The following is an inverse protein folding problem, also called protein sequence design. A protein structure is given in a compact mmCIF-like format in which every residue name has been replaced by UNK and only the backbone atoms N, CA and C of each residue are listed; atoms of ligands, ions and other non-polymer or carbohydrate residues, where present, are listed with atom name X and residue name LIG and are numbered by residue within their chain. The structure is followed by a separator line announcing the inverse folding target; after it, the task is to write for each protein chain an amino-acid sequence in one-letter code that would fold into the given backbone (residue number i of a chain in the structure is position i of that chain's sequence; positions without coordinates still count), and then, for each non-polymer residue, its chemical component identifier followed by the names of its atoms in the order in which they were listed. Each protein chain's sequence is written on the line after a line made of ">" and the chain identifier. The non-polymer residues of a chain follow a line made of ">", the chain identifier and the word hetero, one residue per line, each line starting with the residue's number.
data_IF_965267437759
#
_entry.id   IF_965267437759
#
_cell.length_a   1.000
_cell.length_b   1.000
_cell.length_c   1.000
_cell.angle_alpha   90.00
_cell.angle_beta   90.00
_cell.angle_gamma   90.00
#
_symmetry.space_group_name_H-M   'P 1'
#
loop_
_entity.id
_entity.type
_entity.pdbx_description
1 polymer ?
#
# COMPACT_ATOMS: atom_id res chain seq x y z
N UNK A 1 -25.55 -25.53 46.60
CA UNK A 1 -26.33 -24.77 45.41
C UNK A 1 -25.41 -22.91 45.32
N UNK A 2 -24.86 -22.91 46.67
CA UNK A 2 -23.73 -21.54 46.36
C UNK A 2 -22.64 -21.72 45.30
N UNK A 3 -22.29 -22.75 45.11
CA UNK A 3 -20.91 -23.16 43.98
C UNK A 3 -21.46 -23.54 43.29
N UNK A 4 -22.76 -23.24 42.36
CA UNK A 4 -23.36 -23.26 41.42
C UNK A 4 -23.52 -21.77 40.71
N UNK A 5 -24.20 -21.12 41.81
CA UNK A 5 -24.52 -19.53 41.73
C UNK A 5 -23.14 -18.76 41.37
N UNK A 6 -21.99 -18.91 41.66
CA UNK A 6 -20.64 -18.13 41.89
C UNK A 6 -20.08 -18.71 40.30
N UNK A 7 -20.30 -19.93 39.54
CA UNK A 7 -19.54 -20.69 38.45
C UNK A 7 -20.69 -19.58 37.41
N UNK A 8 -21.39 -19.78 37.72
CA UNK A 8 -22.57 -19.21 36.66
C UNK A 8 -22.55 -17.50 36.75
N UNK A 9 -22.25 -16.66 37.53
CA UNK A 9 -22.05 -15.83 37.81
C UNK A 9 -20.69 -15.55 37.45
N UNK A 10 -19.60 -16.09 37.37
CA UNK A 10 -18.20 -15.97 36.84
C UNK A 10 -18.20 -16.36 34.91
N UNK A 11 -19.02 -17.29 34.81
CA UNK A 11 -19.22 -17.77 32.97
C UNK A 11 -20.06 -16.25 32.47
N UNK A 12 -21.34 -15.65 33.09
CA UNK A 12 -21.40 -14.73 32.37
C UNK A 12 -20.65 -12.98 33.05
N UNK A 13 -20.07 -13.15 33.51
CA UNK A 13 -19.11 -11.92 33.25
C UNK A 13 -17.55 -11.87 32.65
N UNK A 14 -17.57 -13.45 32.33
CA UNK A 14 -16.27 -13.63 31.08
C UNK A 14 -17.12 -13.17 29.65
N UNK A 15 -18.53 -13.74 29.31
CA UNK A 15 -19.29 -13.25 28.28
C UNK A 15 -19.33 -12.05 27.90
N UNK A 16 -20.03 -10.67 29.09
CA UNK A 16 -19.72 -9.32 28.40
C UNK A 16 -18.04 -8.13 28.11
N UNK A 17 -17.00 -9.69 28.36
CA UNK A 17 -15.71 -8.91 28.22
C UNK A 17 -15.53 -8.77 26.49
N UNK A 18 -16.45 -9.61 25.70
CA UNK A 18 -16.33 -9.98 24.02
C UNK A 18 -16.82 -8.58 23.34
N UNK A 19 -17.97 -8.22 23.73
CA UNK A 19 -18.70 -6.96 23.04
C UNK A 19 -18.28 -6.09 22.69
N UNK A 20 -17.18 -5.43 23.17
CA UNK A 20 -16.53 -4.08 23.49
C UNK A 20 -15.21 -3.45 22.26
N UNK A 21 -15.49 -4.44 21.60
CA UNK A 21 -14.27 -3.65 20.57
C UNK A 21 -14.95 -3.44 19.32
N UNK A 22 -16.07 -4.01 18.42
CA UNK A 22 -16.32 -4.47 17.09
C UNK A 22 -16.76 -2.78 17.21
N UNK A 23 -17.64 -1.71 17.83
CA UNK A 23 -17.91 -0.36 17.68
C UNK A 23 -17.22 0.51 17.42
N UNK A 24 -16.12 0.38 18.01
CA UNK A 24 -14.97 1.06 17.61
C UNK A 24 -13.96 1.07 16.31
N UNK A 25 -14.20 0.12 15.54
CA UNK A 25 -13.85 -0.14 14.14
C UNK A 25 -14.39 0.20 13.35
N UNK A 26 -15.79 0.87 13.43
CA UNK A 26 -16.14 2.03 12.55
C UNK A 26 -16.28 3.44 12.79
N UNK A 27 -15.44 3.92 12.56
CA UNK A 27 -14.49 5.07 12.87
C UNK A 27 -15.13 5.90 11.39
N UNK A 28 -15.92 6.68 11.54
CA UNK A 28 -16.11 7.60 10.51
C UNK A 28 -14.92 8.66 10.30
N UNK A 29 -14.18 8.74 8.70
CA UNK A 29 -13.39 9.58 8.64
C UNK A 29 -12.90 10.83 8.99
N UNK A 30 -12.00 11.20 9.78
CA UNK A 30 -12.03 13.10 10.29
C UNK A 30 -11.34 13.51 9.51
N UNK A 31 -11.25 13.09 7.73
CA UNK A 31 -11.27 13.84 6.72
C UNK A 31 -12.72 13.88 6.00
N UNK A 32 -13.11 15.12 6.01
CA UNK A 32 -13.93 15.85 5.06
C UNK A 32 -13.73 15.38 3.81
N UNK A 33 -12.54 15.12 3.00
CA UNK A 33 -12.89 14.73 1.79
C UNK A 33 -12.76 13.89 1.27
N UNK A 34 -12.34 12.66 2.80
CA UNK A 34 -12.44 11.20 2.18
C UNK A 34 -14.01 10.65 2.28
N UNK A 35 -14.22 10.36 0.75
CA UNK A 35 -15.79 9.49 1.14
C UNK A 35 -15.57 8.47 1.02
N UNK A 36 -16.54 8.07 2.57
CA UNK A 36 -16.90 6.45 2.84
C UNK A 36 -17.69 5.75 1.80
N UNK A 37 -17.94 6.14 0.76
CA UNK A 37 -19.18 5.77 -0.43
C UNK A 37 -18.19 4.92 -1.83
N UNK A 38 -17.11 3.99 -1.84
CA UNK A 38 -16.84 3.26 -3.09
C UNK A 38 -17.93 3.25 -3.63
N UNK A 39 -17.87 3.53 -4.98
CA UNK A 39 -18.31 3.06 -6.46
C UNK A 39 -17.49 1.87 -7.25
N UNK A 40 -18.83 0.37 -7.43
CA UNK A 40 -17.44 -0.49 -7.59
C UNK A 40 -16.93 -0.16 -9.29
N UNK A 41 -17.35 0.92 -9.67
CA UNK A 41 -16.35 1.64 -10.90
C UNK A 41 -15.59 2.07 -10.95
N UNK A 42 -15.67 3.13 -9.67
CA UNK A 42 -14.59 3.69 -9.04
C UNK A 42 -13.12 3.13 -8.57
N UNK A 43 -13.62 1.66 -7.92
CA UNK A 43 -12.34 0.89 -6.98
C UNK A 43 -11.37 0.29 -8.54
N UNK A 44 -12.69 0.21 -9.23
CA UNK A 44 -11.87 -0.74 -11.01
C UNK A 44 -11.04 0.21 -11.61
N UNK A 45 -11.97 1.57 -11.42
CA UNK A 45 -11.28 2.21 -12.29
C UNK A 45 -9.94 2.45 -11.71
N UNK A 46 -9.83 2.47 -10.23
CA UNK A 46 -8.66 3.23 -8.98
C UNK A 46 -7.68 1.91 -9.78
N UNK A 47 -7.74 0.90 -9.53
CA UNK A 47 -6.87 -0.18 -9.92
C UNK A 47 -6.40 0.00 -11.40
N UNK A 48 -6.65 0.34 -12.27
CA UNK A 48 -6.00 0.26 -13.24
C UNK A 48 -5.68 1.73 -13.47
N UNK A 49 -5.63 2.70 -12.83
CA UNK A 49 -4.85 3.79 -12.76
C UNK A 49 -3.66 4.24 -11.87
N UNK A 50 -3.82 2.87 -10.60
CA UNK A 50 -2.15 2.82 -10.19
C UNK A 50 -1.25 1.75 -10.77
N UNK A 51 -1.66 1.35 -12.23
CA UNK A 51 -0.56 1.33 -12.95
C UNK A 51 0.22 1.97 -14.02
N UNK A 52 -0.38 3.36 -14.48
CA UNK A 52 -0.16 4.19 -14.98
C UNK A 52 0.32 5.89 -14.34
N UNK A 53 -0.72 5.64 -13.24
CA UNK A 53 -0.50 7.33 -12.37
C UNK A 53 -0.13 6.88 -10.89
N UNK A 54 1.22 7.88 -10.69
CA UNK A 54 1.75 7.59 -9.19
C UNK A 54 0.97 8.45 -8.20
N UNK A 55 -0.37 8.54 -8.51
CA UNK A 55 -1.46 9.68 -7.23
C UNK A 55 -2.92 9.78 -8.39
N UNK A 56 -3.38 10.13 -7.25
CA UNK A 56 -4.63 10.61 -7.58
C UNK A 56 -4.90 11.75 -8.83
N UNK A 57 -3.79 12.93 -8.57
CA UNK A 57 -4.02 14.11 -9.59
C UNK A 57 -2.24 13.84 -10.84
N UNK A 58 -2.40 12.76 -11.03
CA UNK A 58 -1.30 12.07 -11.91
C UNK A 58 0.00 13.09 -11.14
N UNK A 59 0.85 13.14 -12.20
CA UNK A 59 2.40 13.52 -12.16
C UNK A 59 2.30 15.06 -11.00
N UNK A 60 1.11 15.85 -11.30
CA UNK A 60 1.33 17.34 -10.85
C UNK A 60 0.23 17.49 -9.55
N UNK A 61 0.07 16.10 -8.78
CA UNK A 61 -0.87 15.88 -7.82
C UNK A 61 0.47 15.50 -6.68
N UNK A 62 -0.76 14.87 -5.10
CA UNK A 62 -0.05 14.36 -4.49
C UNK A 62 -0.07 13.03 -4.86
N UNK A 63 1.51 12.68 -4.66
CA UNK A 63 1.31 10.68 -4.66
C UNK A 63 0.84 10.24 -3.92
N UNK A 64 0.60 8.99 -4.40
CA UNK A 64 -0.48 7.62 -3.37
C UNK A 64 1.41 7.36 -2.10
N UNK A 65 2.24 7.59 -2.51
CA UNK A 65 3.26 7.12 -1.34
C UNK A 65 4.29 8.17 -1.40
N UNK A 66 5.14 8.07 0.05
CA UNK A 66 5.66 9.44 0.10
C UNK A 66 7.23 9.29 -0.54
N UNK A 67 7.31 9.05 -1.95
CA UNK A 67 8.67 9.13 -2.47
C UNK A 67 8.01 9.72 -3.71
N UNK A 68 9.03 10.43 -4.31
CA UNK A 68 9.60 10.93 -5.63
C UNK A 68 8.49 10.72 -6.55
N UNK A 69 7.68 11.89 -7.27
CA UNK A 69 6.60 11.78 -7.73
C UNK A 69 7.32 11.80 -9.47
N UNK A 70 6.20 10.71 -10.07
CA UNK A 70 6.96 9.93 -11.09
C UNK A 70 8.14 9.02 -10.98
N UNK A 71 8.79 8.81 -10.50
CA UNK A 71 9.71 7.71 -9.77
C UNK A 71 9.20 6.53 -9.57
N UNK A 72 8.05 6.50 -8.56
CA UNK A 72 7.44 5.71 -7.55
C UNK A 72 6.47 4.61 -8.98
N UNK A 73 5.91 5.20 -9.99
CA UNK A 73 5.08 4.58 -10.63
C UNK A 73 5.30 3.43 -11.06
N UNK A 74 4.27 2.56 -11.40
CA UNK A 74 4.31 0.76 -11.24
C UNK A 74 5.15 0.99 -12.66
N UNK A 75 5.01 0.93 -13.79
CA UNK A 75 5.94 0.99 -15.26
C UNK A 75 7.66 1.54 -15.00
N UNK A 76 7.67 2.78 -14.46
CA UNK A 76 9.13 3.24 -14.35
C UNK A 76 9.26 2.65 -13.16
N UNK A 77 9.36 1.85 -12.01
CA UNK A 77 9.69 0.78 -11.19
C UNK A 77 10.19 -1.18 -11.71
N UNK A 78 9.22 -1.53 -12.41
CA UNK A 78 9.32 -2.07 -13.26
C UNK A 78 10.21 -2.20 -14.46
N UNK A 79 9.96 -1.30 -15.17
CA UNK A 79 11.05 -1.36 -16.17
C UNK A 79 12.57 -0.73 -15.68
N UNK A 80 12.81 -0.31 -14.91
CA UNK A 80 14.36 0.06 -14.48
C UNK A 80 14.77 -1.44 -13.58
N UNK A 81 14.11 -1.86 -13.00
CA UNK A 81 14.67 -3.45 -12.26
C UNK A 81 14.51 -4.23 -12.88
N UNK A 82 13.78 -4.49 -14.43
CA UNK A 82 13.71 -5.37 -15.25
C UNK A 82 15.42 -5.36 -16.63
N UNK A 83 15.24 -3.98 -16.71
CA UNK A 83 15.80 -3.70 -18.65
C UNK A 83 16.99 -3.30 -17.70
N UNK A 84 17.37 -2.63 -16.24
CA UNK A 84 18.80 -1.63 -16.21
C UNK A 84 19.71 -2.70 -15.79
N UNK A 85 19.21 -4.11 -14.97
CA UNK A 85 19.94 -5.09 -14.74
C UNK A 85 20.60 -5.70 -16.28
N UNK A 86 20.10 -5.41 -17.72
CA UNK A 86 20.42 -6.00 -18.69
C UNK A 86 21.35 -5.43 -19.12
N UNK A 87 22.17 -6.11 -20.59
CA UNK A 87 22.76 -5.13 -22.01
C UNK A 87 21.94 -4.37 -22.52
N UNK A 88 20.77 -4.76 -23.04
CA UNK A 88 19.98 -4.18 -23.50
C UNK A 88 19.57 -2.49 -23.31
N UNK A 89 19.79 -2.14 -22.07
CA UNK A 89 19.38 -0.17 -22.12
C UNK A 89 20.31 -0.09 -21.00
N UNK A 90 20.94 1.12 -21.23
CA UNK A 90 22.26 1.43 -20.73
C UNK A 90 21.14 2.54 -19.81
N UNK A 91 21.69 3.37 -18.67
CA UNK A 91 20.95 4.75 -18.12
C UNK A 91 22.28 6.00 -19.00
N UNK A 92 21.64 7.18 -19.01
CA UNK A 92 21.88 8.11 -19.50
C UNK A 92 22.92 9.28 -18.41
N UNK A 93 22.35 8.74 -17.15
CA UNK A 93 22.63 9.81 -16.13
C UNK A 93 23.91 8.83 -15.02
N UNK A 94 24.90 8.69 -15.51
CA UNK A 94 25.88 7.54 -15.02
C UNK A 94 25.96 8.26 -13.12
N UNK A 95 25.38 9.41 -13.62
CA UNK A 95 26.02 10.10 -11.37
C UNK A 95 24.88 9.87 -10.48
N UNK A 96 24.02 8.97 -11.05
CA UNK A 96 22.59 8.33 -9.99
C UNK A 96 22.88 7.93 -9.54
N UNK A 97 23.30 7.60 -8.25
CA UNK A 97 23.87 6.81 -6.90
C UNK A 97 22.34 6.03 -6.65
N UNK A 98 21.39 5.95 -6.92
CA UNK A 98 20.29 4.76 -7.39
C UNK A 98 20.31 3.84 -8.24
N UNK A 99 20.38 4.13 -9.31
CA UNK A 99 20.55 3.50 -10.59
C UNK A 99 21.65 2.71 -11.52
N UNK A 100 23.28 3.26 -10.69
CA UNK A 100 24.28 2.78 -10.86
C UNK A 100 24.30 1.08 -10.24
N UNK A 101 23.52 1.15 -8.79
CA UNK A 101 24.01 0.09 -8.17
C UNK A 101 23.01 -0.95 -8.98
N UNK A 102 22.00 -0.82 -9.43
CA UNK A 102 21.06 -1.43 -10.48
C UNK A 102 21.97 -1.72 -11.64
N UNK A 103 22.55 -1.17 -12.15
CA UNK A 103 22.92 -1.29 -13.61
C UNK A 103 24.33 -2.17 -13.18
N UNK A 104 24.82 -1.92 -11.72
CA UNK A 104 26.05 -2.59 -11.67
C UNK A 104 26.10 -4.18 -10.85
N UNK A 105 24.66 -4.52 -10.87
CA UNK A 105 24.09 -5.79 -10.25
C UNK A 105 24.49 -5.77 -9.03
N UNK A 106 24.48 -4.54 -7.61
CA UNK A 106 25.10 -4.13 -6.31
C UNK A 106 24.24 -3.75 -5.63
N UNK A 107 22.68 -3.32 -6.34
CA UNK A 107 22.11 -2.97 -5.35
C UNK A 107 21.89 -3.62 -3.53
N UNK A 108 21.28 -3.55 -2.78
CA UNK A 108 21.02 -4.01 -1.62
C UNK A 108 19.47 -3.28 -1.34
N UNK A 109 18.76 -3.88 -0.34
CA UNK A 109 17.68 -3.79 0.63
C UNK A 109 17.53 -1.64 0.85
N UNK A 110 18.64 -1.36 0.93
CA UNK A 110 18.57 0.42 1.15
C UNK A 110 18.76 1.07 -0.30
N UNK A 111 18.56 0.65 -1.49
CA UNK A 111 18.56 1.53 -2.76
C UNK A 111 17.13 1.28 -2.91
N UNK A 112 17.21 3.07 -3.10
CA UNK A 112 15.67 3.78 -3.16
C UNK A 112 14.82 3.05 -4.10
N UNK A 113 15.23 3.06 -5.27
CA UNK A 113 14.93 2.16 -6.53
C UNK A 113 13.68 0.78 -6.31
N UNK A 114 14.72 0.14 -5.68
CA UNK A 114 13.93 -0.94 -5.13
C UNK A 114 13.27 -1.05 -3.99
N UNK A 115 13.65 -0.12 -3.08
CA UNK A 115 12.47 0.26 -1.85
C UNK A 115 10.89 0.75 -2.74
N UNK A 116 11.43 1.84 -3.40
CA UNK A 116 9.81 2.55 -4.08
C UNK A 116 9.54 1.55 -4.92
N UNK A 117 9.84 0.28 -5.73
CA UNK A 117 9.25 -0.49 -6.54
C UNK A 117 8.25 -1.71 -5.39
N UNK A 118 9.06 -1.95 -4.23
CA UNK A 118 8.31 -2.65 -3.46
C UNK A 118 7.15 -1.98 -2.66
N UNK A 119 7.11 -1.05 -2.33
CA UNK A 119 6.26 -0.06 -1.65
C UNK A 119 4.78 -0.01 -2.93
N UNK A 120 5.27 0.37 -3.79
CA UNK A 120 4.42 0.17 -5.54
C UNK A 120 3.40 -0.62 -5.17
N UNK A 121 4.36 -2.26 -5.13
CA UNK A 121 3.93 -3.40 -5.67
C UNK A 121 2.75 -3.77 -4.15
N UNK A 122 3.49 -3.51 -3.36
CA UNK A 122 2.35 -3.89 -2.12
C UNK A 122 1.23 -2.93 -1.54
N UNK A 123 0.79 -1.36 -2.38
CA UNK A 123 -0.05 -0.57 -2.54
C UNK A 123 -0.84 -1.04 -3.59
N UNK A 124 -0.55 -1.75 -4.19
CA UNK A 124 -1.58 -2.01 -5.53
C UNK A 124 -1.84 -3.41 -5.08
N UNK A 125 -1.28 -4.19 -4.49
CA UNK A 125 -2.27 -5.28 -3.71
C UNK A 125 -3.08 -5.21 -2.60
N UNK A 126 -2.47 -4.38 -2.25
CA UNK A 126 -3.58 -3.39 -0.90
C UNK A 126 -4.85 -2.88 -1.69
N UNK A 127 -4.85 -2.17 -2.84
CA UNK A 127 -5.72 -1.65 -3.19
C UNK A 127 -6.75 -2.63 -4.27
N UNK A 128 -5.39 -4.12 -4.50
CA UNK A 128 -6.56 -4.81 -5.49
C UNK A 128 -7.22 -5.84 -4.06
N UNK A 129 -6.92 -6.52 -2.87
CA UNK A 129 -7.41 -6.73 -1.96
C UNK A 129 -9.00 -5.92 -1.52
N UNK A 130 -8.72 -4.65 -1.21
CA UNK A 130 -10.01 -3.58 -1.24
C UNK A 130 -11.00 -4.24 -2.30
N UNK A 131 -10.67 -4.54 -3.62
CA UNK A 131 -11.79 -4.65 -4.70
C UNK A 131 -12.32 -5.50 -4.51
N UNK A 132 -11.55 -6.95 -3.98
CA UNK A 132 -12.29 -8.07 -3.56
C UNK A 132 -13.26 -8.50 -2.74
N UNK A 133 -12.27 -8.02 -1.53
CA UNK A 133 -14.06 -7.82 -0.51
C UNK A 133 -14.80 -6.53 -0.31
#
# INVERSE_FOLDING_TARGET
>A
MKKIFIKTAMASMLCMGFVSCADELNIKSIDPQSSPTYTVEGLLAKQYATLGLTGQKGPAGSADLSCDEGESGFIRTIFNLQELMTDETAWAYQNDNAIAPITNLSWNSGNDRVNWAYQRLIFDITLYNQFIF
#
